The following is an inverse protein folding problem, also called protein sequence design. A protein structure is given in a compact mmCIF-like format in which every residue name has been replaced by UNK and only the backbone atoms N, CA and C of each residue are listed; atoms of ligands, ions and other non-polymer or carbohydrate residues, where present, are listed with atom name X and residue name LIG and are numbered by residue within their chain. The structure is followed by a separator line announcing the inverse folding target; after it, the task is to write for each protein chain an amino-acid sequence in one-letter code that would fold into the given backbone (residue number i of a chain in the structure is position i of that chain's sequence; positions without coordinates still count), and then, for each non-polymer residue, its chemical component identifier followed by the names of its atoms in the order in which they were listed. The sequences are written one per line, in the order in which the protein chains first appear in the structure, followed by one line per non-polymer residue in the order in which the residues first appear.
data_IF_824509235528
#
_entry.id   IF_824509235528
#
_cell.length_a   1.000
_cell.length_b   1.000
_cell.length_c   1.000
_cell.angle_alpha   90.00
_cell.angle_beta   90.00
_cell.angle_gamma   90.00
#
_symmetry.space_group_name_H-M   'P 1'
#
loop_
_entity.id
_entity.type
_entity.pdbx_description
1 polymer ?
#
# COMPACT_ATOMS: atom_id res chain seq x y z
N UNK A 1 -0.81 -5.71 -17.00
CA UNK A 1 -2.17 -5.05 -16.14
C UNK A 1 -2.54 -3.69 -15.94
N UNK A 2 -1.17 -2.80 -15.82
CA UNK A 2 -1.99 -1.49 -15.38
C UNK A 2 -2.25 -1.42 -16.91
N UNK A 3 -2.35 -1.50 -18.15
CA UNK A 3 -2.84 -0.93 -19.00
C UNK A 3 -4.41 -1.21 -18.70
N UNK A 4 -4.67 -2.78 -18.42
CA UNK A 4 -6.07 -3.07 -17.98
C UNK A 4 -6.77 -2.30 -17.07
N UNK A 5 -5.79 -2.01 -16.40
CA UNK A 5 -6.32 -0.45 -15.10
C UNK A 5 -6.91 0.39 -15.94
N UNK A 6 -6.21 1.10 -17.20
CA UNK A 6 -6.55 2.03 -17.65
C UNK A 6 -7.91 1.79 -18.64
N UNK A 7 -8.12 0.20 -19.15
CA UNK A 7 -8.94 0.11 -20.36
C UNK A 7 -9.95 -0.15 -19.94
N UNK A 8 -10.26 -0.37 -18.34
CA UNK A 8 -11.20 -0.47 -17.40
C UNK A 8 -11.72 -1.75 -17.47
N UNK A 9 -10.91 -2.80 -18.08
CA UNK A 9 -10.73 -4.07 -17.98
C UNK A 9 -10.08 -4.96 -16.62
N UNK A 10 -9.35 -4.33 -15.30
CA UNK A 10 -8.88 -4.94 -14.02
C UNK A 10 -10.10 -4.67 -13.39
N UNK A 11 -10.11 -5.17 -12.32
CA UNK A 11 -10.88 -5.83 -11.13
C UNK A 11 -10.88 -4.58 -10.45
N UNK A 12 -10.07 -3.98 -10.11
CA UNK A 12 -10.40 -2.65 -9.46
C UNK A 12 -10.94 -1.59 -10.40
N UNK A 13 -10.93 -1.58 -11.84
CA UNK A 13 -11.06 -0.44 -12.69
C UNK A 13 -12.77 -0.86 -12.90
N UNK A 14 -13.22 -2.25 -12.68
CA UNK A 14 -14.70 -2.44 -12.96
C UNK A 14 -14.94 -1.74 -11.05
N UNK A 15 -14.46 -2.22 -9.81
CA UNK A 15 -15.20 -1.66 -8.76
C UNK A 15 -14.90 -0.26 -8.66
N UNK A 16 -14.21 0.71 -9.10
CA UNK A 16 -14.20 1.84 -9.59
C UNK A 16 -15.74 1.92 -10.22
N UNK A 17 -15.68 1.70 -11.33
CA UNK A 17 -16.63 2.74 -12.37
C UNK A 17 -18.11 2.05 -11.73
N UNK A 18 -18.12 1.03 -11.21
CA UNK A 18 -18.90 0.14 -11.07
C UNK A 18 -20.03 1.64 -9.90
N UNK A 19 -18.89 1.87 -8.69
CA UNK A 19 -19.19 2.59 -7.67
C UNK A 19 -18.92 4.24 -7.95
N UNK A 20 -18.95 4.43 -8.98
CA UNK A 20 -18.45 5.83 -9.48
C UNK A 20 -17.06 6.56 -8.46
N UNK A 21 -16.21 5.57 -8.52
CA UNK A 21 -15.14 6.31 -7.54
C UNK A 21 -14.00 6.64 -8.83
N UNK A 22 -13.63 7.88 -8.99
CA UNK A 22 -12.72 8.38 -9.92
C UNK A 22 -11.26 7.62 -9.73
N UNK A 23 -10.72 6.96 -10.59
CA UNK A 23 -8.89 6.52 -10.07
C UNK A 23 -8.10 6.97 -11.21
N UNK A 24 -7.22 6.65 -10.71
CA UNK A 24 -5.92 7.10 -11.90
C UNK A 24 -4.69 6.06 -11.89
N UNK A 25 -4.17 5.90 -12.90
CA UNK A 25 -2.68 5.11 -12.53
C UNK A 25 -1.55 5.62 -13.21
N UNK A 26 -0.73 5.70 -11.86
CA UNK A 26 0.96 6.32 -12.03
C UNK A 26 1.95 5.05 -12.20
N UNK A 27 2.39 5.61 -13.19
CA UNK A 27 3.58 4.56 -13.65
C UNK A 27 4.76 5.36 -12.64
N UNK A 28 5.39 4.83 -11.57
CA UNK A 28 6.40 4.67 -11.13
C UNK A 28 7.72 4.33 -11.51
N UNK A 29 7.81 3.42 -12.49
CA UNK A 29 8.80 2.39 -12.50
C UNK A 29 8.54 0.76 -13.63
N UNK A 30 7.15 0.77 -14.10
CA UNK A 30 7.02 -0.51 -15.22
C UNK A 30 8.51 -0.28 -16.01
N UNK A 31 8.74 -1.43 -16.29
CA UNK A 31 10.01 -1.68 -16.89
C UNK A 31 8.95 -1.96 -18.22
N UNK A 32 8.85 -0.98 -19.02
CA UNK A 32 8.36 -0.57 -20.23
C UNK A 32 9.25 0.92 -20.85
N UNK A 33 9.65 0.88 -22.12
CA UNK A 33 10.02 2.51 -22.40
C UNK A 33 9.16 3.31 -22.13
N UNK A 34 7.78 3.09 -22.86
CA UNK A 34 6.81 3.99 -22.58
C UNK A 34 6.22 4.22 -21.51
N UNK A 35 5.66 5.36 -20.92
CA UNK A 35 4.70 5.47 -19.89
C UNK A 35 3.70 4.86 -20.23
N UNK A 36 3.11 4.46 -19.24
CA UNK A 36 1.74 4.24 -18.79
C UNK A 36 0.83 4.72 -17.64
N UNK A 37 -0.43 5.65 -17.92
CA UNK A 37 -1.07 6.59 -16.94
C UNK A 37 -0.70 7.84 -16.91
N UNK A 38 -0.46 7.99 -15.94
CA UNK A 38 0.58 9.33 -15.37
C UNK A 38 2.04 9.07 -15.43
N UNK A 39 2.51 9.36 -15.79
CA UNK A 39 4.25 9.30 -16.10
C UNK A 39 4.62 9.56 -15.00
N UNK A 40 5.29 8.97 -13.98
CA UNK A 40 6.11 9.46 -12.83
C UNK A 40 7.42 8.63 -12.89
N UNK A 41 7.50 7.83 -13.84
CA UNK A 41 8.96 7.04 -13.88
C UNK A 41 10.00 7.36 -13.76
N UNK A 42 10.45 6.97 -12.72
CA UNK A 42 11.87 7.02 -11.73
C UNK A 42 12.35 5.92 -12.56
N UNK A 43 12.49 4.92 -13.23
CA UNK A 43 13.65 3.66 -13.79
C UNK A 43 12.61 2.22 -14.30
N UNK A 44 13.16 1.99 -15.02
CA UNK A 44 12.27 0.64 -15.56
C UNK A 44 12.75 -0.53 -14.63
N UNK A 45 12.20 -0.81 -13.25
CA UNK A 45 11.75 -1.70 -12.26
C UNK A 45 13.43 -1.39 -11.40
N UNK A 46 13.37 -1.79 -10.71
CA UNK A 46 13.84 -1.66 -9.46
C UNK A 46 15.08 -2.65 -9.67
N UNK A 47 16.66 -2.15 -8.99
CA UNK A 47 17.37 -3.59 -9.01
C UNK A 47 17.56 -4.55 -8.31
N UNK A 48 18.05 -5.87 -8.71
CA UNK A 48 18.04 -7.10 -8.17
C UNK A 48 19.09 -6.53 -6.48
N UNK A 49 18.04 -6.85 -5.42
CA UNK A 49 18.37 -6.55 -3.87
C UNK A 49 19.56 -7.71 -2.90
N UNK A 50 19.65 -8.90 -4.05
CA UNK A 50 20.61 -9.79 -3.92
C UNK A 50 21.93 -9.08 -3.98
N UNK A 51 22.21 -8.09 -5.30
CA UNK A 51 23.73 -7.60 -5.50
C UNK A 51 23.42 -6.21 -5.23
N UNK A 52 22.63 -5.63 -4.70
CA UNK A 52 23.04 -4.10 -4.34
C UNK A 52 21.46 -3.31 -4.10
N UNK A 53 21.34 -2.06 -3.46
CA UNK A 53 20.28 -1.76 -3.19
C UNK A 53 19.15 -1.70 -4.72
N UNK A 54 18.01 -1.63 -3.96
CA UNK A 54 16.98 -1.76 -5.21
C UNK A 54 16.67 -0.37 -6.04
N UNK A 55 17.55 0.45 -5.26
CA UNK A 55 17.49 2.20 -5.72
C UNK A 55 18.34 3.04 -5.31
N UNK A 56 18.79 4.07 -5.52
CA UNK A 56 19.29 5.11 -4.97
C UNK A 56 18.90 5.91 -3.97
N UNK A 57 18.90 6.97 -3.59
CA UNK A 57 18.29 7.30 -2.27
C UNK A 57 17.34 8.81 -3.23
N UNK A 58 18.20 8.98 -4.57
CA UNK A 58 17.50 9.82 -5.56
C UNK A 58 16.82 9.77 -5.88
N UNK A 59 16.64 8.18 -6.35
CA UNK A 59 15.43 7.21 -7.26
C UNK A 59 14.55 7.17 -6.08
N UNK A 60 14.88 6.58 -4.51
CA UNK A 60 14.05 6.68 -3.63
C UNK A 60 12.81 8.08 -3.67
N UNK A 61 13.78 9.29 -3.70
CA UNK A 61 13.06 11.07 -3.25
C UNK A 61 11.99 11.46 -4.85
N UNK A 62 12.37 10.37 -5.55
CA UNK A 62 12.04 10.76 -6.51
C UNK A 62 10.34 9.97 -6.82
N UNK A 63 10.29 8.54 -6.79
CA UNK A 63 9.14 7.87 -6.12
C UNK A 63 8.13 7.90 -4.96
N UNK A 64 8.83 8.36 -3.87
CA UNK A 64 8.01 8.74 -2.52
C UNK A 64 7.26 10.42 -3.34
N UNK A 65 8.32 11.21 -3.66
CA UNK A 65 7.60 12.54 -4.21
C UNK A 65 6.72 12.54 -5.28
N UNK A 66 6.45 11.62 -6.02
CA UNK A 66 5.92 11.22 -7.44
C UNK A 66 4.40 10.62 -6.38
N UNK A 67 4.33 10.05 -5.60
CA UNK A 67 3.19 9.48 -4.66
C UNK A 67 2.61 10.71 -3.78
N UNK A 68 3.23 11.68 -3.16
CA UNK A 68 3.14 12.83 -2.51
C UNK A 68 2.46 14.14 -3.24
N UNK A 69 3.09 14.11 -4.52
CA UNK A 69 2.36 15.11 -4.95
C UNK A 69 1.43 14.89 -5.67
N UNK A 70 1.03 14.06 -6.04
CA UNK A 70 0.03 13.47 -6.48
C UNK A 70 -1.57 13.83 -5.64
N UNK A 71 -1.35 13.12 -4.14
CA UNK A 71 -2.02 13.42 -3.05
C UNK A 71 -2.38 15.05 -2.97
N UNK A 72 -1.02 16.06 -2.88
CA UNK A 72 -1.44 17.24 -2.93
C UNK A 72 -2.19 17.87 -4.43
N UNK A 73 -1.60 16.80 -5.58
CA UNK A 73 -2.66 17.73 -6.35
C UNK A 73 -4.18 17.30 -6.73
N UNK A 74 -4.65 16.83 -5.96
CA UNK A 74 -5.94 16.25 -6.03
C UNK A 74 -6.55 17.01 -4.52
N UNK A 75 -6.02 16.87 -3.60
CA UNK A 75 -6.67 17.74 -2.34
C UNK A 75 -6.62 18.97 -3.05
N UNK A 76 -5.83 20.00 -4.00
CA UNK A 76 -6.05 21.24 -4.31
C UNK A 76 -7.85 21.15 -4.77
N UNK A 77 -7.80 20.12 -5.60
CA UNK A 77 -9.21 19.63 -6.36
C UNK A 77 -10.36 19.49 -5.23
N UNK A 78 -10.05 19.44 -4.62
CA UNK A 78 -11.38 19.10 -3.09
C UNK A 78 -11.45 17.89 -2.68
N UNK A 79 -11.00 16.73 -3.44
CA UNK A 79 -10.75 15.30 -2.77
C UNK A 79 -10.08 15.61 -1.22
N UNK A 80 -10.85 14.87 -0.67
CA UNK A 80 -10.92 14.50 0.82
C UNK A 80 -10.74 13.51 1.27
N UNK A 81 -10.94 12.21 0.45
CA UNK A 81 -10.72 10.55 0.99
C UNK A 81 -9.81 10.30 -0.17
N UNK A 82 -8.63 9.61 0.21
CA UNK A 82 -8.21 8.55 -1.22
C UNK A 82 -7.83 7.17 -0.41
N UNK A 83 -7.30 6.48 -1.42
CA UNK A 83 -7.31 4.98 -1.61
C UNK A 83 -6.17 4.86 -2.47
N UNK A 84 -5.81 3.59 -1.87
CA UNK A 84 -3.99 3.11 -2.64
C UNK A 84 -4.61 1.96 -2.69
N UNK A 85 -3.79 1.41 -4.42
CA UNK A 85 -3.18 -0.04 -4.86
C UNK A 85 -2.14 0.34 -5.40
N UNK A 86 -1.82 -1.03 -5.62
CA UNK A 86 -0.46 -1.11 -6.40
C UNK A 86 -0.79 -2.08 -7.47
N UNK A 87 0.39 -2.71 -8.43
CA UNK A 87 0.94 -3.41 -9.21
C UNK A 87 2.34 -3.10 -9.77
N UNK A 88 3.11 -4.60 -9.18
CA UNK A 88 4.45 -4.80 -9.34
C UNK A 88 4.87 -6.18 -9.34
N UNK A 89 5.47 -6.69 -9.80
CA UNK A 89 5.89 -8.44 -10.07
C UNK A 89 7.19 -8.49 -9.25
N UNK A 90 6.71 -9.59 -8.32
CA UNK A 90 7.78 -9.45 -6.75
C UNK A 90 7.42 -8.79 -6.23
N UNK A 91 6.50 -7.63 -6.07
CA UNK A 91 6.28 -7.05 -4.82
C UNK A 91 5.84 -7.22 -3.28
N UNK A 92 5.41 -8.43 -3.22
CA UNK A 92 5.32 -9.42 -2.17
C UNK A 92 6.22 -9.94 -1.43
N UNK A 93 7.13 -10.29 -2.21
CA UNK A 93 8.50 -10.46 -1.90
C UNK A 93 9.52 -9.25 -1.19
N UNK A 94 9.54 -8.13 -2.53
CA UNK A 94 10.23 -6.95 -1.35
C UNK A 94 9.41 -6.08 -0.28
N UNK A 95 8.19 -6.33 -0.22
CA UNK A 95 7.23 -5.88 0.78
C UNK A 95 7.85 -6.62 1.93
N UNK A 96 7.99 -8.06 2.02
CA UNK A 96 8.34 -8.70 2.86
C UNK A 96 9.86 -8.55 3.68
N UNK A 97 10.28 -7.97 2.38
CA UNK A 97 11.87 -7.46 3.07
C UNK A 97 11.67 -6.56 3.77
N UNK A 98 10.83 -5.35 3.16
CA UNK A 98 11.17 -3.86 3.84
C UNK A 98 10.72 -4.58 5.37
N UNK A 99 8.93 -4.93 5.43
CA UNK A 99 8.65 -5.43 7.22
C UNK A 99 9.49 -5.93 7.71
N UNK A 100 10.74 -7.35 7.30
CA UNK A 100 11.46 -7.37 8.40
C UNK A 100 12.36 -6.90 8.33
N UNK A 101 12.93 -5.54 7.30
CA UNK A 101 13.95 -4.74 7.77
C UNK A 101 13.33 -3.71 9.12
N UNK A 102 12.65 -3.58 8.80
CA UNK A 102 12.06 -2.40 9.79
C UNK A 102 11.75 -3.32 11.07
N UNK A 103 10.98 -4.33 11.35
CA UNK A 103 10.61 -4.60 12.30
C UNK A 103 11.65 -5.92 13.19
N UNK A 104 12.65 -6.14 12.41
CA UNK A 104 13.43 -7.47 12.72
C UNK A 104 12.96 -8.63 12.63
N UNK A 105 11.52 -8.89 12.66
CA UNK A 105 11.03 -9.91 12.37
C UNK A 105 11.55 -11.19 11.14
N UNK A 106 11.36 -12.28 11.70
CA UNK A 106 12.23 -13.49 10.83
C UNK A 106 11.04 -13.81 9.64
N UNK A 107 11.87 -13.49 8.67
CA UNK A 107 11.06 -13.81 7.46
C UNK A 107 9.91 -14.88 7.21
N UNK A 108 9.66 -15.78 7.95
CA UNK A 108 8.94 -16.38 8.11
C UNK A 108 7.35 -15.88 8.48
N UNK A 109 7.69 -14.80 9.35
CA UNK A 109 6.15 -14.04 9.78
C UNK A 109 5.97 -13.19 8.84
N UNK A 110 6.71 -13.04 7.56
CA UNK A 110 6.37 -11.52 6.61
C UNK A 110 6.35 -12.14 5.57
N UNK A 111 6.76 -13.24 4.95
CA UNK A 111 7.07 -13.73 3.62
C UNK A 111 5.25 -14.46 3.91
N UNK A 112 4.66 -13.99 2.73
CA UNK A 112 3.60 -15.44 2.45
C UNK A 112 3.80 -15.50 0.52
N UNK A 113 2.67 -16.26 0.19
CA UNK A 113 2.77 -16.85 -0.97
C UNK A 113 3.01 -15.49 -2.46
N UNK A 114 1.94 -14.76 -1.75
CA UNK A 114 1.65 -13.56 -2.91
C UNK A 114 0.82 -14.24 -3.92
N UNK A 115 1.26 -14.05 -5.29
CA UNK A 115 0.53 -14.87 -6.39
C UNK A 115 1.17 -15.98 -6.63
N UNK A 116 2.37 -16.33 -6.06
CA UNK A 116 2.77 -18.12 -6.09
C UNK A 116 2.04 -19.07 -5.81
N UNK A 117 2.77 -20.07 -5.72
CA UNK A 117 2.30 -21.51 -5.30
C UNK A 117 2.48 -21.45 -3.60
N UNK A 118 1.21 -22.12 -2.90
CA UNK A 118 1.37 -21.88 -1.46
C UNK A 118 2.13 -23.40 -1.14
N UNK A 119 3.18 -23.69 -1.78
CA UNK A 119 4.15 -24.84 -1.66
C UNK A 119 5.25 -24.68 -0.36
N UNK A 120 5.42 -25.51 0.52
CA UNK A 120 6.41 -25.40 1.44
C UNK A 120 8.27 -24.71 1.11
N UNK A 121 8.29 -25.86 0.29
CA UNK A 121 9.14 -25.72 -1.18
C UNK A 121 9.73 -24.38 -1.43
N UNK A 122 8.47 -23.63 -1.94
CA UNK A 122 8.29 -22.48 -2.78
C UNK A 122 8.43 -21.26 -1.40
N UNK A 123 7.86 -21.64 -0.69
CA UNK A 123 7.93 -20.34 0.65
C UNK A 123 9.20 -20.71 1.26
N UNK A 124 10.22 -21.44 1.42
CA UNK A 124 11.40 -21.23 1.64
C UNK A 124 12.15 -20.78 1.07
N UNK A 125 12.34 -20.99 -0.09
CA UNK A 125 12.98 -20.61 -1.15
C UNK A 125 12.66 -18.79 -0.99
N UNK A 126 11.43 -18.52 -1.00
CA UNK A 126 11.38 -16.86 -0.91
C UNK A 126 11.88 -16.47 0.40
N UNK A 127 11.45 -17.23 1.60
CA UNK A 127 12.12 -16.68 2.81
C UNK A 127 13.47 -16.50 2.46
N UNK A 128 14.16 -17.76 2.03
CA UNK A 128 16.03 -17.25 2.51
C UNK A 128 16.08 -16.11 1.31
N UNK A 129 15.78 -15.66 0.14
CA UNK A 129 15.79 -14.73 -0.23
C UNK A 129 15.55 -13.69 -0.02
N UNK A 130 14.72 -13.63 0.82
CA UNK A 130 14.48 -12.75 2.05
C UNK A 130 15.86 -12.19 2.86
N UNK A 131 16.07 -12.96 3.62
CA UNK A 131 17.13 -13.26 4.27
C UNK A 131 18.42 -12.79 3.81
N UNK A 132 18.98 -13.60 2.68
CA UNK A 132 19.77 -13.01 1.85
C UNK A 132 20.06 -11.77 1.37
N UNK A 133 18.88 -11.07 1.51
CA UNK A 133 19.27 -9.56 0.58
C UNK A 133 19.20 -8.87 2.17
N UNK A 134 18.12 -9.23 3.21
CA UNK A 134 18.52 -8.12 4.91
C UNK A 134 19.90 -8.62 5.13
N UNK A 135 20.81 -9.76 4.79
CA UNK A 135 22.11 -9.83 5.44
C UNK A 135 22.71 -8.91 4.78
N UNK A 136 22.83 -9.39 3.13
CA UNK A 136 23.36 -8.49 2.11
C UNK A 136 23.34 -6.98 2.91
N UNK A 137 22.30 -6.40 3.10
CA UNK A 137 22.21 -4.96 3.55
C UNK A 137 22.52 -4.59 4.66
N UNK A 138 22.59 -5.61 5.62
CA UNK A 138 23.35 -5.42 7.21
C UNK A 138 23.93 -3.92 7.45
N UNK A 139 23.52 -3.25 8.59
CA UNK A 139 23.77 -1.61 8.58
C UNK A 139 22.87 -0.09 8.24
N UNK A 140 22.54 -0.81 6.81
CA UNK A 140 22.16 -0.02 6.30
C UNK A 140 20.54 0.13 5.97
N UNK A 141 19.93 -0.66 7.35
CA UNK A 141 18.39 -0.22 7.77
C UNK A 141 17.71 0.18 8.66
N UNK A 142 18.40 1.46 8.83
CA UNK A 142 18.06 1.90 9.66
C UNK A 142 16.98 2.73 10.33
N UNK A 143 16.50 3.17 8.96
CA UNK A 143 15.18 4.35 8.70
C UNK A 143 14.35 3.46 7.56
N UNK A 144 13.04 4.02 7.60
CA UNK A 144 12.07 3.57 6.65
C UNK A 144 12.84 3.86 5.15
N UNK A 145 13.51 5.11 4.81
CA UNK A 145 13.99 5.46 3.53
C UNK A 145 14.93 4.33 3.53
N UNK A 146 15.79 4.11 4.03
CA UNK A 146 17.02 3.42 4.17
C UNK A 146 16.08 2.00 3.54
N UNK A 147 15.53 1.58 4.35
CA UNK A 147 15.53 0.20 3.90
C UNK A 147 14.14 -0.23 2.88
N UNK A 148 13.53 0.93 2.41
CA UNK A 148 13.06 0.57 0.96
C UNK A 148 13.92 0.96 0.03
N UNK A 149 14.54 1.86 0.18
CA UNK A 149 15.70 2.21 -1.12
C UNK A 149 16.93 0.84 -1.05
N UNK A 150 17.02 0.02 -0.25
CA UNK A 150 18.00 -0.88 -0.28
C UNK A 150 17.23 -2.39 -0.80
N UNK A 151 16.17 -2.88 -0.09
CA UNK A 151 14.86 -3.52 -0.37
C UNK A 151 13.64 -3.59 -0.94
N UNK A 152 13.41 -2.45 -0.94
CA UNK A 152 12.23 -2.06 -1.34
C UNK A 152 11.62 -2.34 -2.71
N UNK A 153 10.82 -1.59 -3.72
CA UNK A 153 9.88 -0.96 -4.68
C UNK A 153 9.92 -0.17 -4.70
N UNK A 154 9.99 0.68 -6.05
CA UNK A 154 8.81 2.66 -6.10
C UNK A 154 7.75 2.25 -6.02
N UNK A 155 6.90 1.64 -6.12
CA UNK A 155 5.22 1.54 -5.48
C UNK A 155 5.09 1.52 -4.14
N UNK A 156 6.54 1.00 -3.23
CA UNK A 156 6.14 1.06 -1.93
C UNK A 156 6.75 2.55 -1.67
N UNK A 157 7.79 3.01 -2.09
CA UNK A 157 8.09 4.02 -2.06
C UNK A 157 6.78 5.24 -2.89
N UNK A 158 6.32 4.96 -3.51
CA UNK A 158 5.46 6.23 -3.71
C UNK A 158 3.84 6.10 -2.67
N UNK A 159 3.69 5.10 -2.39
CA UNK A 159 2.37 4.87 -1.94
C UNK A 159 2.67 5.19 -0.22
N UNK A 160 4.21 5.62 0.29
CA UNK A 160 4.78 6.24 1.50
C UNK A 160 4.55 7.68 1.31
N UNK A 161 5.07 8.34 0.07
CA UNK A 161 4.94 9.39 -0.23
C UNK A 161 3.79 9.69 -0.18
N UNK A 162 2.36 8.59 -0.50
CA UNK A 162 1.03 9.15 -0.73
C UNK A 162 0.68 9.80 0.51
N UNK A 163 0.61 8.37 1.51
CA UNK A 163 0.08 8.43 3.13
C UNK A 163 0.96 9.30 4.05
N UNK A 164 2.06 9.49 3.80
CA UNK A 164 2.68 11.12 4.81
C UNK A 164 2.07 11.99 3.81
N UNK A 165 1.35 12.50 2.56
CA UNK A 165 0.78 13.62 2.47
C UNK A 165 -0.26 13.67 3.05
N UNK A 166 -1.05 12.95 2.51
CA UNK A 166 -2.61 12.28 3.62
C UNK A 166 -2.55 12.69 5.24
N UNK A 167 -1.12 12.50 5.34
CA UNK A 167 -1.39 12.45 6.74
C UNK A 167 -1.23 14.44 6.83
N UNK A 168 -0.19 14.76 6.10
CA UNK A 168 0.63 16.15 6.31
C UNK A 168 -0.81 17.04 6.00
N UNK A 169 -1.66 16.90 5.28
CA UNK A 169 -2.78 17.47 4.67
C UNK A 169 -4.14 17.26 5.50
N UNK A 170 -4.07 16.44 6.33
CA UNK A 170 -4.93 15.57 7.48
C UNK A 170 -6.09 15.12 6.58
N UNK A 171 -5.85 14.15 5.82
CA UNK A 171 -6.67 13.76 4.47
C UNK A 171 -7.15 12.65 4.93
N UNK A 172 -8.10 12.06 5.74
CA UNK A 172 -8.29 10.51 5.61
C UNK A 172 -7.90 9.47 4.21
N UNK A 173 -7.47 8.11 4.54
CA UNK A 173 -7.25 7.53 3.07
C UNK A 173 -7.48 6.24 4.07
N UNK A 174 -7.79 5.30 2.76
CA UNK A 174 -7.91 3.66 3.29
C UNK A 174 -6.50 3.01 2.15
N UNK A 175 -6.58 2.19 3.70
CA UNK A 175 -5.41 1.06 3.40
C UNK A 175 -5.58 -0.21 2.67
N UNK A 176 -5.66 -0.65 1.42
CA UNK A 176 -5.83 -2.02 1.14
C UNK A 176 -5.09 -3.14 1.70
N UNK A 177 -4.20 -3.92 1.01
CA UNK A 177 -4.43 -5.24 1.48
C UNK A 177 -2.66 -4.93 1.82
N UNK A 178 -1.71 -6.35 2.52
CA UNK A 178 -0.36 -6.17 2.67
C UNK A 178 0.56 -5.35 2.17
N UNK A 179 0.75 -5.63 1.03
CA UNK A 179 2.00 -4.41 0.66
C UNK A 179 1.19 -2.82 1.10
N UNK A 180 0.03 -2.44 0.96
CA UNK A 180 -0.23 -1.15 1.48
C UNK A 180 -0.07 -1.00 2.77
N UNK A 181 -0.25 -2.10 2.95
CA UNK A 181 -0.07 -1.75 4.94
C UNK A 181 1.41 -1.88 5.54
N UNK A 182 2.00 -2.65 4.45
CA UNK A 182 4.09 -2.61 4.62
C UNK A 182 4.19 -0.86 4.17
N UNK A 183 3.45 -0.54 3.60
CA UNK A 183 3.64 1.20 2.97
C UNK A 183 3.21 2.14 4.28
N UNK A 184 1.86 1.78 5.29
CA UNK A 184 1.65 2.37 6.09
C UNK A 184 2.43 2.34 6.84
N UNK A 185 3.56 1.04 7.42
CA UNK A 185 4.52 0.99 8.30
C UNK A 185 5.55 1.91 8.46
N UNK A 186 5.81 1.83 6.75
CA UNK A 186 6.67 3.17 6.74
C UNK A 186 6.55 4.69 6.99
N UNK A 187 4.99 4.85 6.50
CA UNK A 187 4.77 6.33 6.65
C UNK A 187 4.02 6.54 8.05
N UNK A 188 4.18 5.48 8.66
CA UNK A 188 3.87 5.42 10.22
C UNK A 188 5.03 6.17 10.93
N UNK A 189 6.49 5.44 10.95
CA UNK A 189 8.13 5.79 11.33
C UNK A 189 8.33 7.09 10.62
N UNK A 190 7.87 7.89 9.52
CA UNK A 190 8.24 8.79 8.87
C UNK A 190 7.32 10.02 9.73
N UNK A 191 5.84 9.76 9.96
CA UNK A 191 5.18 11.17 10.50
C UNK A 191 4.19 9.82 11.29
N UNK A 192 4.54 10.02 12.42
CA UNK A 192 3.51 9.07 13.75
C UNK A 192 2.23 9.21 13.86
N UNK A 193 1.85 10.68 13.05
CA UNK A 193 0.22 10.93 12.84
C UNK A 193 -0.42 9.98 11.77
N UNK A 194 0.18 9.59 10.96
CA UNK A 194 0.00 8.96 9.55
C UNK A 194 -1.37 7.78 10.30
N UNK A 195 -1.05 6.60 11.67
CA UNK A 195 -2.08 6.04 12.18
C UNK A 195 -3.54 6.91 12.13
N UNK A 196 -3.82 7.79 12.45
CA UNK A 196 -5.00 8.74 12.66
C UNK A 196 -5.54 8.91 11.56
N UNK A 197 -4.96 8.98 10.29
CA UNK A 197 -5.60 9.26 9.00
C UNK A 197 -5.57 7.54 8.20
N UNK A 198 -5.29 6.82 8.51
CA UNK A 198 -5.40 5.42 7.86
C UNK A 198 -6.29 4.61 8.52
N UNK A 199 -7.55 4.21 7.76
CA UNK A 199 -8.43 3.53 7.24
C UNK A 199 -8.15 1.97 7.32
N UNK A 200 -8.54 0.97 7.51
CA UNK A 200 -8.06 -0.59 6.89
C UNK A 200 -8.99 -0.96 6.72
N UNK A 201 -8.72 -1.37 5.43
CA UNK A 201 -9.95 -2.28 4.90
C UNK A 201 -10.54 -3.86 4.75
N UNK A 202 -9.64 -4.56 4.78
CA UNK A 202 -9.71 -5.78 4.63
C UNK A 202 -8.40 -6.53 5.06
N UNK A 203 -8.76 -7.90 5.97
CA UNK A 203 -7.38 -8.68 6.85
C UNK A 203 -7.30 -9.15 4.95
N UNK A 204 -6.38 -9.26 4.88
CA UNK A 204 -5.40 -9.31 3.79
C UNK A 204 -5.06 -11.32 4.12
N UNK A 205 -5.15 -12.05 3.30
CA UNK A 205 -4.57 -13.30 3.28
C UNK A 205 -3.24 -13.78 3.60
N UNK A 206 -1.89 -12.47 3.24
CA UNK A 206 -0.80 -12.89 3.65
C UNK A 206 -0.08 -12.68 4.65
N UNK A 207 0.53 -13.70 4.91
CA UNK A 207 0.72 -13.78 6.48
C UNK A 207 1.71 -12.76 7.36
N UNK A 208 2.28 -11.84 6.46
CA UNK A 208 2.83 -10.85 7.25
C UNK A 208 1.70 -9.33 7.69
N UNK A 209 0.41 -9.94 7.19
CA UNK A 209 -0.01 -8.29 7.46
C UNK A 209 -0.45 -8.29 8.55
N UNK A 210 -0.97 -8.49 10.15
CA UNK A 210 -0.98 -8.93 11.14
C UNK A 210 0.20 -8.40 11.65
N UNK A 211 1.53 -8.44 11.04
CA UNK A 211 2.94 -7.89 11.68
C UNK A 211 2.96 -6.19 10.81
N UNK A 212 2.36 -6.06 10.18
CA UNK A 212 2.50 -4.88 9.09
C UNK A 212 1.48 -3.83 10.10
N UNK A 213 0.37 -4.39 10.32
CA UNK A 213 -0.81 -3.22 10.46
C UNK A 213 -0.56 -3.02 12.45
N UNK A 214 0.25 -3.91 12.78
CA UNK A 214 0.70 -3.62 14.38
C UNK A 214 1.37 -3.10 14.47
N UNK A 215 3.24 -3.12 13.81
CA UNK A 215 3.65 -2.12 13.22
C UNK A 215 3.26 -0.55 13.22
N UNK A 216 2.42 -0.28 12.04
CA UNK A 216 1.99 0.65 11.96
C UNK A 216 0.52 1.15 12.95
N UNK A 217 0.77 0.80 14.14
CA UNK A 217 0.50 1.14 15.03
C UNK A 217 -1.81 0.97 14.85
N UNK A 218 -2.18 0.15 13.95
CA UNK A 218 -3.73 -0.18 14.00
C UNK A 218 -3.92 -1.85 14.32
N UNK A 219 -4.70 -1.88 14.81
CA UNK A 219 -5.20 -2.48 15.57
C UNK A 219 -5.56 -3.49 14.99
N UNK A 220 -5.84 -5.38 15.08
CA UNK A 220 -6.62 -6.12 14.02
C UNK A 220 -8.35 -6.26 14.08
N UNK A 221 -8.53 -5.63 15.48
CA UNK A 221 -9.87 -5.72 15.35
C UNK A 221 -10.59 -4.48 15.03
N UNK A 222 -10.07 -3.51 14.49
CA UNK A 222 -10.03 -2.24 13.68
C UNK A 222 -10.44 -2.54 12.13
N UNK A 223 -10.25 -3.76 11.49
CA UNK A 223 -10.26 -4.39 10.13
C UNK A 223 -11.65 -4.70 9.89
N UNK A 224 -12.37 -4.11 9.28
CA UNK A 224 -14.05 -4.38 9.53
C UNK A 224 -14.37 -5.32 8.05
N UNK A 225 -13.46 -5.58 7.15
CA UNK A 225 -13.60 -7.22 6.10
C UNK A 225 -12.52 -7.90 6.29
N UNK A 226 -13.65 -9.42 6.01
CA UNK A 226 -12.58 -10.86 6.89
C UNK A 226 -12.78 -11.31 5.68
N UNK A 227 -12.58 -11.42 4.12
CA UNK A 227 -13.38 -11.77 2.64
C UNK A 227 -12.25 -13.06 2.51
N UNK A 228 -11.26 -13.42 2.78
CA UNK A 228 -9.87 -14.04 2.46
C UNK A 228 -9.94 -13.42 1.24
N UNK A 229 -9.32 -11.67 1.02
CA UNK A 229 -8.93 -11.33 -0.30
C UNK A 229 -7.25 -11.28 -0.63
N UNK A 230 -6.84 -11.48 -1.64
CA UNK A 230 -5.49 -11.33 -1.82
C UNK A 230 -5.26 -11.36 -3.23
N UNK A 231 -6.24 -10.56 -3.80
CA UNK A 231 -6.29 -9.53 -5.43
C UNK A 231 -5.27 -8.65 -5.23
N UNK A 232 -5.53 -7.31 -4.42
CA UNK A 232 -4.34 -6.53 -4.05
C UNK A 232 -5.36 -5.51 -5.47
N UNK A 233 -4.42 -4.61 -6.26
CA UNK A 233 -5.02 -3.58 -7.13
C UNK A 233 -5.98 -2.37 -6.56
N UNK A 234 -5.85 -2.58 -5.56
CA UNK A 234 -6.65 -1.30 -4.84
C UNK A 234 -8.46 -2.00 -4.37
N UNK A 235 -8.33 -3.20 -4.63
CA UNK A 235 -9.78 -3.51 -4.90
C UNK A 235 -10.35 -3.90 -2.85
N UNK A 236 -9.86 -4.41 -2.28
CA UNK A 236 -10.27 -4.01 -0.64
C UNK A 236 -10.22 -3.00 -0.29
N UNK A 237 -9.79 -1.68 -0.37
CA UNK A 237 -10.00 0.02 -0.45
C UNK A 237 -11.29 0.24 -1.23
N UNK A 238 -11.71 0.12 -2.57
CA UNK A 238 -12.87 0.45 -3.45
C UNK A 238 -13.97 -0.11 -2.12
N UNK A 239 -13.99 -1.36 -1.91
CA UNK A 239 -15.15 -1.94 -0.85
C UNK A 239 -14.86 -0.86 0.17
N UNK A 240 -14.27 -1.01 0.62
CA UNK A 240 -14.21 -0.32 1.83
C UNK A 240 -14.50 1.40 1.76
N UNK A 241 -13.67 2.01 0.79
CA UNK A 241 -15.16 3.47 0.24
C UNK A 241 -16.32 3.59 0.46
N UNK A 242 -16.70 2.17 -0.19
CA UNK A 242 -17.95 2.60 -0.01
C UNK A 242 -19.17 1.92 1.03
N UNK A 243 -18.36 1.25 1.66
CA UNK A 243 -18.67 0.92 3.22
C UNK A 243 -18.70 2.17 3.93
N UNK A 244 -18.31 3.38 3.88
CA UNK A 244 -17.65 4.11 4.66
C UNK A 244 -19.01 5.41 3.93
N UNK A 245 -18.40 5.45 2.57
CA UNK A 245 -20.30 6.30 1.87
C UNK A 245 -21.69 5.91 2.82
N UNK A 246 -21.80 4.68 2.56
CA UNK A 246 -23.08 3.98 3.12
C UNK A 246 -23.24 4.35 4.37
N UNK A 247 -22.19 3.83 5.56
CA UNK A 247 -22.09 4.60 6.71
C UNK A 247 -22.64 6.00 6.98
N UNK A 248 -21.61 7.01 6.09
CA UNK A 248 -21.85 8.47 6.59
C UNK A 248 -22.99 8.67 6.14
N UNK A 249 -23.47 8.45 4.73
CA UNK A 249 -25.17 8.87 4.64
C UNK A 249 -25.95 7.97 5.19
N UNK A 250 -25.95 6.92 5.80
CA UNK A 250 -27.06 6.43 6.90
C UNK A 250 -26.55 7.54 8.55
N UNK A 251 -25.42 7.94 9.00
CA UNK A 251 -25.20 8.37 9.75
C UNK A 251 -26.11 9.94 9.84
N UNK A 252 -25.78 10.98 8.54
CA UNK A 252 -26.40 12.00 8.43
C UNK A 252 -28.20 12.10 7.83
N UNK A 253 -28.96 10.60 7.91
CA UNK A 253 -30.29 10.91 7.67
C UNK A 253 -30.85 10.03 8.81
N UNK A 254 -30.15 9.40 9.68
CA UNK A 254 -31.08 9.30 11.02
C UNK A 254 -31.55 10.00 11.96
N UNK A 255 -32.47 9.91 11.90
CA UNK A 255 -33.21 10.36 13.09
C UNK A 255 -32.58 10.63 14.32
N UNK A 256 -32.54 11.57 15.19
CA UNK A 256 -31.86 12.01 16.52
C UNK A 256 -33.26 11.74 17.55
N UNK A 257 -33.10 11.25 18.95
CA UNK A 257 -33.36 11.09 19.98
C UNK A 257 -34.54 11.86 19.89
N UNK A 258 -34.41 13.16 19.81
CA UNK A 258 -35.35 14.85 20.14
C UNK A 258 -36.28 13.98 19.57
N UNK A 259 -36.39 14.04 17.93
CA UNK A 259 -37.58 13.75 17.03
C UNK A 259 -38.47 12.68 17.09
N UNK A 260 -37.60 11.36 17.87
CA UNK A 260 -38.31 10.26 18.38
C UNK A 260 -38.95 10.74 19.40
N UNK A 261 -38.76 11.44 20.18
CA UNK A 261 -39.59 11.85 21.96
C UNK A 261 -40.79 12.42 21.40
N UNK A 262 -40.46 13.34 20.46
CA UNK A 262 -41.16 14.66 19.81
C UNK A 262 -42.63 13.92 19.38
N UNK A 263 -42.70 12.31 18.87
CA UNK A 263 -44.29 11.93 18.24
C UNK A 263 -44.81 11.24 19.79
#
# INVERSE_FOLDING_TARGET
QSQNMIDGKSAVANYCIFNHIPYEVVDVGIACPQGIGVNRKVAQGTKNILHGAAMSDEEFDLAYQAGYNRVVYYAESGINLFSFGEMGVGNTTTSAAVLSGLTKLDPRITVGPGSGPDEEAYMNQKREFVRTALSHHKGHLNSPKEVISRVGGFDLAAITGAMVACTDLHIPFVIDGYITAVAMACATQMNGEAPLYGIPSHYSREVGMAAALAYANIRLDEVPIHGQMALGEGTGAVLMVQLLKTAHFAFMNIGTMVELLEK
#
